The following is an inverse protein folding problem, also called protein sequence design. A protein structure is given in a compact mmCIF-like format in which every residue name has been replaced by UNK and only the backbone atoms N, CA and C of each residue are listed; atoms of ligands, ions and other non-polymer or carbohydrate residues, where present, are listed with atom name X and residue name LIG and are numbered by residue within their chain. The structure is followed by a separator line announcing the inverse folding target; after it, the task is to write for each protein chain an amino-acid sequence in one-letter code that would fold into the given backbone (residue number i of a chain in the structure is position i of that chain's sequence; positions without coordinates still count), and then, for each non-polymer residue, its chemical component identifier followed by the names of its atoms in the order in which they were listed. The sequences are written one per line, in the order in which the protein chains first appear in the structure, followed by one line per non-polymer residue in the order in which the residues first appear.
data_IF_452816774379
#
_entry.id   IF_452816774379
#
_cell.length_a   1.000
_cell.length_b   1.000
_cell.length_c   1.000
_cell.angle_alpha   90.00
_cell.angle_beta   90.00
_cell.angle_gamma   90.00
#
_symmetry.space_group_name_H-M   'P 1'
#
loop_
_entity.id
_entity.type
_entity.pdbx_description
1 polymer ?
#
# COMPACT_ATOMS: atom_id res chain seq x y z
N UNK A 1 -1.03 40.13 -6.60
CA UNK A 1 -0.33 39.51 -7.24
C UNK A 1 -0.70 37.97 -7.51
N UNK A 2 -1.00 37.61 -8.92
CA UNK A 2 -1.45 36.33 -9.03
C UNK A 2 -0.12 35.12 -8.80
N UNK A 3 -0.44 34.84 -8.05
CA UNK A 3 0.60 33.27 -7.56
C UNK A 3 0.42 32.18 -8.56
N UNK A 4 1.39 32.13 -9.38
CA UNK A 4 1.53 31.06 -10.50
C UNK A 4 1.48 29.44 -9.63
N UNK A 5 0.97 28.63 -9.73
CA UNK A 5 1.03 27.58 -9.18
C UNK A 5 1.66 26.57 -10.41
N UNK A 6 2.45 25.96 -10.68
CA UNK A 6 2.65 25.20 -11.50
C UNK A 6 2.38 23.52 -11.11
N UNK A 7 2.37 22.95 -12.49
CA UNK A 7 1.89 21.28 -12.00
C UNK A 7 2.84 20.58 -12.65
N UNK A 8 3.30 19.80 -11.50
CA UNK A 8 4.23 18.81 -11.94
C UNK A 8 3.89 17.36 -11.98
N UNK A 9 4.30 16.15 -13.13
CA UNK A 9 3.30 14.98 -13.33
C UNK A 9 4.59 14.18 -13.22
N UNK A 10 4.41 12.98 -12.14
CA UNK A 10 5.56 12.14 -12.20
C UNK A 10 4.57 10.86 -12.53
N UNK A 11 5.75 10.14 -12.99
CA UNK A 11 4.98 8.79 -13.76
C UNK A 11 5.66 7.45 -13.43
N UNK A 12 5.58 6.55 -12.61
CA UNK A 12 6.45 5.33 -12.26
C UNK A 12 6.16 4.12 -12.73
N UNK A 13 6.60 3.19 -13.40
CA UNK A 13 5.70 1.50 -12.99
C UNK A 13 6.13 0.85 -12.00
N UNK A 14 4.32 0.63 -11.19
CA UNK A 14 4.21 0.28 -10.29
C UNK A 14 2.85 -0.37 -10.06
N UNK A 15 3.25 -1.66 -9.60
CA UNK A 15 2.30 -2.90 -9.50
C UNK A 15 1.55 -3.54 -10.78
N UNK A 16 2.23 -3.46 -11.86
CA UNK A 16 2.61 -3.85 -13.09
C UNK A 16 1.57 -2.50 -13.79
N UNK A 17 1.34 -1.25 -13.39
CA UNK A 17 0.55 -0.49 -13.81
C UNK A 17 1.03 1.06 -13.88
N UNK A 18 1.28 2.23 -15.07
CA UNK A 18 1.74 3.22 -14.38
C UNK A 18 0.82 3.84 -13.42
N UNK A 19 1.90 4.23 -12.31
CA UNK A 19 1.46 5.11 -11.03
C UNK A 19 1.61 7.02 -11.06
N UNK A 20 0.74 7.13 -11.35
CA UNK A 20 1.05 8.81 -11.49
C UNK A 20 0.84 9.63 -10.17
N UNK A 21 1.85 10.50 -9.93
CA UNK A 21 1.64 11.97 -8.84
C UNK A 21 1.75 12.69 -9.54
N UNK A 22 0.74 13.82 -9.50
CA UNK A 22 0.19 15.08 -9.73
C UNK A 22 0.08 16.12 -8.91
N UNK A 23 1.34 16.83 -8.44
CA UNK A 23 1.32 18.45 -7.51
C UNK A 23 1.41 19.68 -7.80
N UNK A 24 0.40 20.12 -7.76
CA UNK A 24 0.42 21.48 -7.56
C UNK A 24 1.16 22.40 -6.62
N UNK A 25 2.08 23.47 -6.90
CA UNK A 25 3.15 24.03 -5.61
C UNK A 25 3.34 24.98 -6.49
N UNK A 26 3.39 26.19 -5.72
CA UNK A 26 4.21 27.17 -5.90
C UNK A 26 5.67 27.11 -5.36
N UNK A 27 5.96 26.73 -4.80
CA UNK A 27 7.39 25.74 -3.89
C UNK A 27 8.02 24.50 -4.57
N UNK A 28 9.03 24.73 -5.93
CA UNK A 28 9.13 23.42 -5.77
C UNK A 28 10.22 22.51 -5.21
N UNK A 29 10.81 23.47 -4.17
CA UNK A 29 11.85 22.57 -3.02
C UNK A 29 11.43 21.29 -2.46
N UNK A 30 12.28 20.36 -3.01
CA UNK A 30 12.11 19.11 -1.86
C UNK A 30 11.06 17.93 -2.46
N UNK A 31 9.79 18.84 -3.66
CA UNK A 31 9.46 17.96 -4.48
C UNK A 31 9.92 16.72 -4.69
N UNK A 32 11.07 16.49 -5.31
CA UNK A 32 11.73 15.54 -5.58
C UNK A 32 11.93 14.62 -4.37
N UNK A 33 12.60 15.35 -3.85
CA UNK A 33 12.51 14.13 -2.50
C UNK A 33 11.67 13.17 -2.05
N UNK A 34 10.46 14.39 -1.40
CA UNK A 34 8.52 14.16 -1.03
C UNK A 34 8.17 13.13 -2.35
N UNK A 35 7.89 13.25 -3.48
CA UNK A 35 8.02 12.13 -4.79
C UNK A 35 8.66 10.55 -4.11
N UNK A 36 10.30 10.62 -4.06
CA UNK A 36 10.75 9.60 -4.02
C UNK A 36 10.02 8.86 -2.71
N UNK A 37 10.29 9.80 -1.37
CA UNK A 37 9.35 9.36 -0.58
C UNK A 37 7.94 8.50 -0.55
N UNK A 38 6.96 9.15 -1.67
CA UNK A 38 5.41 8.35 -1.99
C UNK A 38 6.00 7.20 -2.08
N UNK A 39 6.65 6.65 -3.83
CA UNK A 39 7.34 5.95 -4.28
C UNK A 39 7.62 4.70 -3.91
N UNK A 40 8.61 5.09 -2.50
CA UNK A 40 9.48 3.54 -1.83
C UNK A 40 8.51 3.56 -0.85
N UNK A 41 7.61 4.14 -0.62
CA UNK A 41 6.20 3.98 0.13
C UNK A 41 5.54 2.68 -0.60
N UNK A 42 4.63 2.91 -1.94
CA UNK A 42 4.05 2.42 -2.66
C UNK A 42 5.24 0.78 -2.96
N UNK A 43 6.84 1.02 -3.39
CA UNK A 43 7.02 0.27 -3.20
C UNK A 43 6.82 -1.16 -1.72
N UNK A 44 7.18 -0.43 -0.42
CA UNK A 44 6.74 -1.29 0.53
C UNK A 44 5.42 -2.09 0.63
N UNK A 45 4.65 -1.33 0.32
CA UNK A 45 3.03 -1.97 0.11
C UNK A 45 3.19 -3.12 -1.39
N UNK A 46 3.72 -2.57 -2.18
CA UNK A 46 3.82 -3.95 -3.11
C UNK A 46 4.77 -5.46 -2.31
N UNK A 47 5.68 -4.96 -1.78
CA UNK A 47 5.96 -6.52 -1.33
C UNK A 47 4.98 -7.25 -0.18
N UNK A 48 4.16 -6.26 0.05
CA UNK A 48 3.47 -6.43 1.62
C UNK A 48 1.99 -7.25 0.37
N UNK A 49 1.77 -6.59 -0.35
CA UNK A 49 0.36 -6.72 -0.78
C UNK A 49 0.40 -7.55 -2.39
N UNK A 50 1.44 -7.75 -2.84
CA UNK A 50 1.34 -8.37 -4.61
C UNK A 50 1.09 -9.90 -4.38
N UNK A 51 0.08 -10.23 -4.78
CA UNK A 51 -0.35 -11.71 -5.29
C UNK A 51 0.95 -12.00 -6.24
N UNK A 52 1.49 -11.34 -7.26
CA UNK A 52 2.26 -11.98 -8.09
C UNK A 52 4.18 -11.91 -7.80
N UNK A 53 3.98 -11.66 -6.21
CA UNK A 53 5.40 -11.87 -5.42
C UNK A 53 5.30 -13.28 -4.69
N UNK A 54 6.12 -13.89 -5.34
CA UNK A 54 6.02 -15.47 -4.18
C UNK A 54 6.46 -14.90 -2.84
N UNK A 55 7.39 -14.07 -2.08
CA UNK A 55 8.04 -13.71 -1.04
C UNK A 55 6.94 -12.66 -0.64
N UNK A 56 5.88 -12.15 -1.22
CA UNK A 56 5.30 -11.31 -0.50
C UNK A 56 4.52 -11.67 0.64
N UNK A 57 4.02 -10.90 1.60
CA UNK A 57 3.97 -11.32 2.93
C UNK A 57 2.41 -11.82 2.86
N UNK A 58 1.30 -11.65 2.02
CA UNK A 58 0.10 -12.47 1.44
C UNK A 58 0.54 -13.81 1.21
N UNK A 59 1.19 -13.68 -0.05
CA UNK A 59 1.84 -15.23 -0.75
C UNK A 59 1.93 -16.08 0.73
N UNK A 60 2.73 -15.52 0.90
CA UNK A 60 3.63 -16.14 2.89
C UNK A 60 2.43 -16.79 3.52
N UNK A 61 1.74 -15.77 3.97
CA UNK A 61 0.38 -16.24 4.83
C UNK A 61 -1.01 -16.92 4.18
N UNK A 62 -0.94 -16.89 2.71
CA UNK A 62 -1.86 -18.19 2.00
C UNK A 62 -1.31 -19.29 1.72
N UNK A 63 0.58 -19.71 1.57
CA UNK A 63 1.27 -20.60 1.65
C UNK A 63 1.14 -21.19 3.27
N UNK A 64 1.01 -20.43 3.95
CA UNK A 64 1.11 -21.26 5.67
C UNK A 64 -0.25 -21.44 6.45
N UNK A 65 -1.16 -20.96 5.15
CA UNK A 65 -2.64 -20.89 5.87
C UNK A 65 -3.12 -22.47 6.83
N UNK A 66 -3.02 -22.64 7.93
CA UNK A 66 -3.58 -23.91 8.70
C UNK A 66 -4.78 -23.41 9.48
N UNK A 67 -5.65 -24.31 9.78
CA UNK A 67 -6.77 -24.67 10.01
C UNK A 67 -6.56 -24.33 11.32
N UNK A 68 -7.13 -23.24 12.41
CA UNK A 68 -6.79 -23.37 13.69
C UNK A 68 -5.37 -22.81 14.54
N UNK A 69 -4.67 -22.18 13.58
CA UNK A 69 -3.71 -21.53 13.98
C UNK A 69 -3.56 -20.10 13.64
N UNK A 70 -2.87 -19.01 14.30
CA UNK A 70 -3.14 -17.90 14.26
C UNK A 70 -1.78 -17.41 13.78
N UNK A 71 -1.39 -17.22 12.52
CA UNK A 71 -0.17 -16.71 12.04
C UNK A 71 0.08 -14.69 12.10
N UNK A 72 0.77 -14.64 12.51
CA UNK A 72 1.59 -12.96 13.15
C UNK A 72 1.87 -12.78 11.50
N UNK A 73 1.20 -11.07 11.03
CA UNK A 73 1.40 -10.45 10.46
C UNK A 73 1.16 -8.85 10.31
N UNK A 74 1.59 -8.28 9.56
CA UNK A 74 1.69 -6.77 9.53
C UNK A 74 0.67 -6.37 10.00
N UNK A 75 0.06 -4.91 10.76
CA UNK A 75 -0.86 -4.44 11.03
C UNK A 75 -1.37 -3.68 10.03
N UNK A 76 -0.97 -3.38 8.87
CA UNK A 76 -1.67 -2.73 7.61
C UNK A 76 -1.82 -3.32 6.90
N UNK A 77 -1.76 -4.80 7.11
CA UNK A 77 -2.12 -5.97 6.34
C UNK A 77 -3.97 -5.83 7.18
N UNK A 78 -3.65 -5.91 8.51
CA UNK A 78 -4.96 -6.33 9.08
C UNK A 78 -5.89 -4.86 8.97
N UNK A 79 -5.50 -3.82 8.50
CA UNK A 79 -6.58 -2.92 8.64
C UNK A 79 -7.01 -3.12 7.22
N UNK A 80 -6.35 -3.23 6.68
CA UNK A 80 -6.96 -3.67 5.21
C UNK A 80 -7.95 -4.51 4.59
N UNK A 81 -7.60 -6.30 5.24
CA UNK A 81 -8.32 -7.27 5.93
C UNK A 81 -10.01 -6.68 6.67
N UNK A 82 -9.86 -5.86 7.68
CA UNK A 82 -11.07 -5.50 8.20
C UNK A 82 -11.91 -4.50 7.22
N UNK A 83 -11.13 -4.03 6.73
CA UNK A 83 -12.20 -2.99 5.16
C UNK A 83 -12.39 -3.85 4.89
N UNK A 84 -12.05 -4.93 3.64
CA UNK A 84 -12.32 -5.96 2.98
C UNK A 84 -13.51 -6.52 3.14
N UNK A 85 -13.32 -7.26 4.39
CA UNK A 85 -14.30 -8.40 4.64
C UNK A 85 -14.48 -7.69 6.85
N UNK A 86 -15.54 -7.06 6.79
CA UNK A 86 -16.00 -6.43 7.71
C UNK A 86 -16.98 -7.73 8.54
N UNK A 87 -17.75 -8.68 7.88
CA UNK A 87 -18.37 -9.89 8.36
C UNK A 87 -17.18 -10.44 9.61
N UNK A 88 -15.92 -10.61 9.15
CA UNK A 88 -14.46 -11.31 10.19
C UNK A 88 -14.21 -10.86 11.29
N UNK A 89 -15.18 -9.84 11.67
CA UNK A 89 -15.10 -9.54 13.05
C UNK A 89 -15.52 -9.38 13.93
N UNK A 90 -16.80 -10.27 13.61
CA UNK A 90 -18.05 -10.70 14.80
C UNK A 90 -18.35 -11.97 14.83
N UNK A 91 -17.32 -13.25 14.32
CA UNK A 91 -18.01 -14.34 14.29
C UNK A 91 -16.38 -14.60 16.07
N UNK A 92 -17.02 -14.19 16.94
CA UNK A 92 -16.84 -14.48 18.34
C UNK A 92 -16.85 -15.86 18.43
N UNK A 93 -16.57 -16.75 18.36
CA UNK A 93 -16.19 -18.41 19.19
C UNK A 93 -17.26 -18.54 20.29
N UNK A 94 -18.82 -18.83 19.83
CA UNK A 94 -19.22 -18.95 20.70
C UNK A 94 -18.77 -20.70 21.50
N UNK A 95 -18.15 -20.06 22.47
CA UNK A 95 -18.32 -21.51 23.38
C UNK A 95 -19.36 -21.40 24.43
#
# INVERSE_FOLDING_TARGET
MAQKEERYVFSRPKMGSPFNITVHTTDSNGLAAAINKCYARIDTLNQIFSDYSVTSELSLLCKNAQIGVFIPFLLIFYTILKKSAPSLSTKRRRI
#
